data_IF_548000068815
#
_entry.id   IF_548000068815
#
_cell.length_a   1.000
_cell.length_b   1.000
_cell.length_c   1.000
_cell.angle_alpha   90.00
_cell.angle_beta   90.00
_cell.angle_gamma   90.00
#
_symmetry.space_group_name_H-M   'P 1'
#
loop_
_entity.id
_entity.type
_entity.pdbx_description
1 polymer ?
#
# COMPACT_ATOMS: atom_id res chain seq x y z
N UNK A 1 37.84 -32.83 43.08
CA UNK A 1 38.04 -31.46 42.45
C UNK A 1 38.93 -30.50 41.85
N UNK A 2 39.87 -30.72 41.22
CA UNK A 2 40.95 -30.04 40.34
C UNK A 2 40.52 -29.02 40.55
N UNK A 3 41.31 -28.37 41.13
CA UNK A 3 41.44 -26.59 40.64
C UNK A 3 42.00 -26.01 39.82
N UNK A 4 41.48 -25.33 38.64
CA UNK A 4 41.93 -25.10 37.62
C UNK A 4 42.47 -23.84 37.33
N UNK A 5 43.83 -23.93 36.89
CA UNK A 5 45.07 -23.06 37.00
C UNK A 5 44.81 -21.49 36.71
N UNK A 6 45.60 -20.78 37.24
CA UNK A 6 45.36 -19.85 37.40
C UNK A 6 45.49 -19.26 35.41
N UNK A 7 46.42 -19.76 34.65
CA UNK A 7 46.41 -19.62 33.40
C UNK A 7 44.84 -20.30 32.59
N UNK A 8 44.45 -21.51 32.70
CA UNK A 8 43.36 -21.76 32.58
C UNK A 8 42.24 -20.77 32.56
N UNK A 9 42.31 -20.13 33.44
CA UNK A 9 41.43 -18.87 33.99
C UNK A 9 41.12 -17.66 33.30
N UNK A 10 42.80 -17.21 32.63
CA UNK A 10 42.64 -16.27 31.63
C UNK A 10 42.23 -16.89 30.23
N UNK A 11 43.00 -17.76 29.96
CA UNK A 11 42.46 -18.35 28.44
C UNK A 11 40.98 -18.01 28.28
N UNK A 12 40.13 -18.63 29.55
CA UNK A 12 39.02 -18.49 29.01
C UNK A 12 38.44 -17.11 28.93
N UNK A 13 38.85 -16.14 29.89
CA UNK A 13 38.34 -14.59 30.07
C UNK A 13 38.82 -14.68 28.53
N UNK A 14 40.04 -14.38 27.93
CA UNK A 14 40.16 -13.56 26.82
C UNK A 14 39.43 -14.39 25.41
N UNK A 15 39.45 -16.05 25.62
CA UNK A 15 38.34 -16.68 24.61
C UNK A 15 36.91 -15.73 24.54
N UNK A 16 36.44 -15.29 26.11
CA UNK A 16 35.25 -14.62 25.77
C UNK A 16 34.91 -13.56 25.61
N UNK A 17 36.06 -12.61 25.78
CA UNK A 17 36.36 -11.37 24.78
C UNK A 17 36.28 -11.54 24.25
N UNK A 18 36.95 -12.05 23.36
CA UNK A 18 37.29 -12.04 21.51
C UNK A 18 36.28 -12.79 21.10
N UNK A 19 35.04 -13.16 22.05
CA UNK A 19 34.10 -13.90 21.07
C UNK A 19 32.97 -12.65 21.17
N UNK A 20 32.82 -11.92 22.55
CA UNK A 20 32.02 -11.00 22.14
C UNK A 20 32.40 -9.68 21.21
N UNK A 21 33.95 -9.40 21.26
CA UNK A 21 33.96 -8.37 20.29
C UNK A 21 33.88 -8.48 18.62
N UNK A 22 33.57 -9.85 18.41
CA UNK A 22 34.34 -10.55 17.05
C UNK A 22 32.22 -10.27 17.20
N UNK A 23 31.37 -10.94 17.72
CA UNK A 23 30.19 -10.69 17.66
C UNK A 23 29.21 -9.58 17.61
N UNK A 24 29.86 -8.07 18.36
CA UNK A 24 29.68 -7.04 18.19
C UNK A 24 30.38 -6.45 16.58
N UNK A 25 31.03 -6.48 16.39
CA UNK A 25 31.44 -6.04 15.06
C UNK A 25 30.73 -6.98 13.72
N UNK A 26 30.31 -8.05 13.67
CA UNK A 26 29.37 -8.44 12.66
C UNK A 26 27.68 -8.03 12.83
N UNK A 27 27.17 -7.56 14.15
CA UNK A 27 26.34 -7.13 13.90
C UNK A 27 26.80 -5.62 13.53
N UNK A 28 27.31 -4.84 13.76
CA UNK A 28 27.66 -3.48 13.29
C UNK A 28 27.62 -3.68 11.30
N UNK A 29 28.69 -4.69 11.31
CA UNK A 29 28.66 -4.60 9.55
C UNK A 29 27.31 -5.07 8.91
N UNK A 30 26.49 -5.77 9.56
CA UNK A 30 25.49 -5.90 9.03
C UNK A 30 24.41 -4.99 9.07
N UNK A 31 24.47 -3.85 10.25
CA UNK A 31 23.71 -2.34 10.28
C UNK A 31 24.37 -1.62 9.19
N UNK A 32 25.83 -1.95 8.87
CA UNK A 32 26.20 -0.43 7.90
C UNK A 32 25.97 -0.50 6.44
N UNK A 33 25.42 -1.83 5.76
CA UNK A 33 24.80 -2.06 4.49
C UNK A 33 23.50 -1.62 4.21
N UNK A 34 22.67 -0.78 5.25
CA UNK A 34 21.66 0.22 4.74
C UNK A 34 21.16 1.23 4.86
N UNK A 35 22.43 2.00 4.63
CA UNK A 35 22.24 3.04 4.31
C UNK A 35 22.86 3.72 3.29
N UNK A 36 21.74 3.23 2.56
CA UNK A 36 21.23 3.74 1.17
C UNK A 36 20.93 4.88 0.57
N UNK A 37 20.57 6.16 0.29
CA UNK A 37 20.24 7.06 -0.46
C UNK A 37 18.36 7.09 0.56
N UNK A 38 18.52 8.15 0.81
CA UNK A 38 16.98 8.87 0.56
C UNK A 38 16.37 9.50 1.68
N UNK A 39 16.50 11.02 1.91
CA UNK A 39 15.77 11.81 2.52
C UNK A 39 14.37 11.68 1.70
N UNK A 40 13.67 11.19 2.44
CA UNK A 40 11.98 11.69 1.58
C UNK A 40 10.87 11.30 3.04
N UNK A 41 11.13 12.58 3.63
CA UNK A 41 9.63 12.83 4.65
C UNK A 41 8.78 11.82 4.61
N UNK A 42 7.89 10.71 4.89
CA UNK A 42 6.44 10.54 5.07
C UNK A 42 6.71 9.33 5.97
N UNK A 43 6.35 9.27 7.31
CA UNK A 43 5.71 8.31 7.85
C UNK A 43 4.55 7.08 6.94
N UNK A 44 4.43 6.20 6.55
CA UNK A 44 3.80 5.68 5.81
C UNK A 44 4.67 3.89 5.24
N UNK A 45 4.22 3.02 5.15
CA UNK A 45 5.00 1.39 5.54
C UNK A 45 5.61 1.60 4.04
N UNK A 46 7.24 0.91 4.05
CA UNK A 46 7.59 0.69 2.40
C UNK A 46 7.18 -0.52 1.87
N UNK A 47 6.67 -0.31 0.54
CA UNK A 47 6.35 -1.43 0.01
C UNK A 47 7.59 -2.20 -0.80
N UNK A 48 7.78 -3.06 -0.85
CA UNK A 48 8.68 -3.66 -1.30
C UNK A 48 9.18 -3.41 -2.67
N UNK A 49 9.85 -3.41 -3.22
CA UNK A 49 10.22 -2.79 -5.20
C UNK A 49 9.61 -4.24 -5.98
N UNK A 50 9.11 -4.05 -6.81
CA UNK A 50 8.25 -4.46 -7.91
C UNK A 50 8.60 -4.59 -9.10
N UNK A 51 8.73 -5.71 -9.98
CA UNK A 51 8.93 -5.40 -11.35
C UNK A 51 7.55 -5.43 -11.97
N UNK A 52 7.72 -4.57 -13.29
CA UNK A 52 6.87 -4.22 -13.98
C UNK A 52 5.74 -2.70 -13.95
N UNK A 53 5.18 -2.40 -14.27
CA UNK A 53 4.45 -0.83 -14.18
C UNK A 53 3.67 -0.70 -12.97
N UNK A 54 4.23 0.38 -12.25
CA UNK A 54 3.61 0.54 -10.77
C UNK A 54 3.03 2.33 -10.74
N UNK A 55 1.45 2.09 -10.50
CA UNK A 55 0.19 3.01 -10.54
C UNK A 55 0.43 3.80 -8.94
N UNK A 56 0.55 4.41 -8.46
CA UNK A 56 0.51 5.18 -7.54
C UNK A 56 -0.79 5.81 -7.27
N UNK A 57 -1.67 4.88 -6.48
CA UNK A 57 -2.78 5.62 -6.01
C UNK A 57 -3.18 6.28 -4.50
N UNK A 58 -3.74 7.58 -4.74
CA UNK A 58 -4.46 8.30 -3.81
C UNK A 58 -5.67 8.34 -3.19
N UNK A 59 -5.76 8.23 -1.97
CA UNK A 59 -7.22 8.20 -1.26
C UNK A 59 -7.42 9.03 -0.10
N UNK A 60 -8.51 9.82 -0.69
CA UNK A 60 -8.46 11.16 0.31
C UNK A 60 -9.99 11.49 0.92
N UNK A 61 -10.27 12.12 1.97
CA UNK A 61 -11.63 12.50 2.58
C UNK A 61 -12.25 13.93 1.88
N UNK A 62 -11.24 14.18 1.46
CA UNK A 62 -11.03 15.59 0.39
C UNK A 62 -10.85 15.47 -1.02
N UNK A 63 -12.12 15.93 -1.78
CA UNK A 63 -11.88 15.92 -2.90
C UNK A 63 -12.58 17.01 -3.76
N UNK A 64 -11.61 17.91 -4.21
CA UNK A 64 -11.56 19.45 -5.17
C UNK A 64 -12.92 19.80 -4.68
N UNK A 65 -13.14 21.39 -5.18
CA UNK A 65 -14.39 22.10 -5.05
C UNK A 65 -15.49 21.48 -5.15
N UNK A 66 -16.40 21.48 -3.89
CA UNK A 66 -17.67 20.62 -4.37
C UNK A 66 -18.92 21.20 -5.24
N UNK A 67 -19.25 20.35 -6.38
CA UNK A 67 -20.21 20.32 -7.50
C UNK A 67 -21.60 20.50 -6.53
N UNK A 68 -21.78 21.44 -6.04
CA UNK A 68 -23.07 21.77 -5.59
C UNK A 68 -23.60 22.96 -4.86
N UNK A 69 -22.45 23.82 -4.62
CA UNK A 69 -22.33 24.94 -3.51
C UNK A 69 -21.68 24.95 -2.65
N UNK A 70 -22.22 26.30 -1.57
CA UNK A 70 -21.76 26.36 -0.39
C UNK A 70 -22.47 25.48 1.54
N UNK A 71 -21.56 24.74 1.40
CA UNK A 71 -21.94 23.73 2.77
C UNK A 71 -22.31 22.36 2.18
N UNK A 72 -22.30 21.80 1.95
CA UNK A 72 -22.44 20.11 1.36
C UNK A 72 -21.03 19.72 0.74
N UNK A 73 -20.50 18.69 2.64
CA UNK A 73 -19.39 18.36 2.64
C UNK A 73 -18.34 17.71 1.16
N UNK A 74 -17.26 18.44 1.16
CA UNK A 74 -16.31 18.06 -0.30
C UNK A 74 -16.51 16.47 -0.18
N UNK A 75 -16.61 15.32 -1.35
CA UNK A 75 -16.51 14.68 -1.91
C UNK A 75 -15.15 13.75 -1.40
N UNK A 76 -15.22 12.22 -1.18
CA UNK A 76 -14.26 11.73 -0.89
C UNK A 76 -13.20 11.72 -2.09
N UNK A 77 -12.26 11.08 -2.47
CA UNK A 77 -11.33 11.53 -3.86
C UNK A 77 -10.79 9.95 -3.80
N UNK A 78 -11.06 9.09 -5.19
CA UNK A 78 -9.51 7.99 -5.07
C UNK A 78 -9.11 8.60 -6.17
N UNK A 79 -7.75 9.05 -6.86
CA UNK A 79 -6.81 9.46 -7.86
C UNK A 79 -5.43 8.48 -8.69
N UNK A 80 -5.49 7.99 -8.98
CA UNK A 80 -4.47 7.57 -9.77
C UNK A 80 -3.53 8.34 -10.85
N UNK A 81 -2.22 8.03 -10.52
CA UNK A 81 -0.71 8.95 -11.00
C UNK A 81 -1.15 8.57 -12.83
N UNK A 82 -1.54 7.88 -12.69
CA UNK A 82 -1.70 7.16 -14.35
C UNK A 82 -3.41 6.92 -14.65
N UNK A 83 -3.98 7.46 -15.93
CA UNK A 83 -5.13 7.48 -16.62
C UNK A 83 -5.39 6.40 -17.78
N UNK A 84 -3.57 5.96 -17.88
CA UNK A 84 -3.60 4.93 -18.94
C UNK A 84 -2.34 3.94 -18.60
N UNK A 85 -2.20 2.52 -18.65
CA UNK A 85 -1.19 1.83 -18.40
C UNK A 85 -1.39 0.56 -20.12
N UNK A 86 -0.09 -0.17 -19.83
CA UNK A 86 -0.03 -1.25 -20.68
C UNK A 86 -0.08 -2.60 -20.10
N UNK A 87 -0.70 -3.16 -20.68
CA UNK A 87 -1.27 -4.51 -20.08
C UNK A 87 -0.55 -5.07 -19.57
N UNK A 88 -0.61 -6.06 -18.88
CA UNK A 88 0.50 -7.10 -18.74
C UNK A 88 0.57 -6.91 -16.67
N UNK A 89 1.36 -7.76 -16.21
CA UNK A 89 1.53 -6.87 -14.74
C UNK A 89 1.71 -5.45 -14.18
N UNK A 90 0.50 -5.36 -13.62
CA UNK A 90 0.58 -3.60 -13.25
C UNK A 90 0.52 -3.79 -11.29
N UNK A 91 1.36 -3.32 -10.98
CA UNK A 91 0.88 -3.09 -8.72
C UNK A 91 0.58 -1.63 -9.08
N UNK A 92 -0.56 -1.67 -8.04
CA UNK A 92 -0.59 -0.20 -7.37
C UNK A 92 -0.79 -0.23 -6.36
N UNK A 93 -0.04 1.32 -5.85
CA UNK A 93 0.42 1.23 -4.25
C UNK A 93 -0.64 2.42 -4.02
N UNK A 94 -1.31 2.11 -3.32
CA UNK A 94 -2.65 2.92 -2.25
C UNK A 94 -2.24 3.43 -1.44
N UNK A 95 -1.96 4.72 -1.36
CA UNK A 95 -1.77 5.67 0.43
C UNK A 95 -3.07 6.23 0.21
N UNK A 96 -3.33 5.92 1.68
CA UNK A 96 -4.19 6.54 2.52
C UNK A 96 -3.76 8.24 2.69
N UNK A 97 -4.11 9.25 1.99
CA UNK A 97 -3.85 10.77 2.69
C UNK A 97 -5.12 11.27 4.05
N UNK A 98 -6.07 10.64 3.68
CA UNK A 98 -7.39 11.00 4.92
C UNK A 98 -7.07 10.69 6.64
N UNK A 99 -8.29 10.76 7.02
CA UNK A 99 -8.68 10.05 8.28
C UNK A 99 -9.63 8.63 8.48
N UNK A 100 -9.96 8.47 7.07
CA UNK A 100 -10.92 7.41 6.77
C UNK A 100 -9.76 6.49 6.41
N UNK A 101 -10.36 5.61 6.83
CA UNK A 101 -9.66 4.27 6.26
C UNK A 101 -10.54 3.73 5.02
N UNK A 102 -9.41 3.59 3.76
CA UNK A 102 -9.75 3.04 2.37
C UNK A 102 -9.43 2.23 1.72
N UNK A 103 -9.99 1.64 1.29
CA UNK A 103 -9.56 0.51 -0.21
C UNK A 103 -9.49 0.76 -1.65
N UNK A 104 -8.96 0.30 -2.34
CA UNK A 104 -8.87 -0.15 -3.51
C UNK A 104 -9.19 -1.56 -4.55
N UNK A 105 -10.35 -1.42 -4.94
CA UNK A 105 -10.82 -2.66 -5.30
C UNK A 105 -10.77 -2.12 -7.13
N UNK A 106 -10.83 -3.73 -8.22
CA UNK A 106 -10.81 -3.10 -9.46
C UNK A 106 -11.52 -4.00 -10.09
N UNK A 107 -12.24 -3.04 -10.55
CA UNK A 107 -13.14 -3.85 -11.42
C UNK A 107 -13.11 -3.77 -12.79
N UNK A 108 -13.69 -4.68 -13.50
CA UNK A 108 -13.83 -4.18 -15.39
C UNK A 108 -15.39 -3.31 -15.49
N UNK A 109 -14.94 -3.02 -16.77
CA UNK A 109 -15.86 -1.73 -17.04
C UNK A 109 -16.40 -2.75 -18.26
N UNK A 110 -17.65 -3.21 -18.53
CA UNK A 110 -18.20 -3.72 -19.58
C UNK A 110 -19.17 -2.95 -20.43
N UNK A 111 -19.26 -3.06 -22.22
CA UNK A 111 -19.65 -2.34 -22.56
C UNK A 111 -19.90 -0.72 -22.18
N UNK A 112 -21.05 -0.14 -22.47
CA UNK A 112 -21.23 0.96 -22.21
C UNK A 112 -21.30 1.65 -20.82
N UNK A 113 -20.85 0.80 -19.50
CA UNK A 113 -20.55 1.28 -18.22
C UNK A 113 -19.55 2.29 -18.00
N UNK A 114 -20.05 3.49 -17.52
CA UNK A 114 -19.56 4.73 -17.26
C UNK A 114 -18.87 4.45 -15.84
N UNK A 115 -17.62 5.31 -15.50
CA UNK A 115 -17.15 5.04 -14.37
C UNK A 115 -18.49 5.97 -13.51
N UNK A 116 -18.13 5.59 -11.63
CA UNK A 116 -18.86 6.42 -10.82
C UNK A 116 -21.18 5.95 -10.99
N UNK A 117 -21.26 5.18 -12.26
CA UNK A 117 -22.94 4.67 -12.57
C UNK A 117 -22.82 3.22 -11.70
N UNK A 118 -22.48 2.61 -11.04
CA UNK A 118 -22.35 1.25 -10.52
C UNK A 118 -23.64 1.49 -9.65
N UNK A 119 -24.60 0.91 -9.45
CA UNK A 119 -25.80 0.30 -8.31
C UNK A 119 -25.23 0.60 -7.20
N UNK A 120 -25.79 1.79 -6.02
CA UNK A 120 -25.39 1.14 -4.78
C UNK A 120 -26.46 0.48 -3.80
N UNK A 121 -26.00 -0.56 -3.00
CA UNK A 121 -27.01 -1.49 -2.44
C UNK A 121 -27.22 -0.37 -1.06
N UNK A 122 -28.38 -1.56 -0.47
CA UNK A 122 -28.96 -0.86 0.90
C UNK A 122 -27.64 -0.32 1.95
N UNK A 123 -26.70 -1.18 1.64
CA UNK A 123 -25.84 -1.15 2.94
C UNK A 123 -24.67 -0.51 2.41
N UNK A 124 -25.36 0.63 1.18
CA UNK A 124 -23.98 2.16 0.87
C UNK A 124 -22.48 1.38 0.24
N UNK A 125 -22.68 -0.22 -0.36
CA UNK A 125 -21.28 -0.29 -1.32
C UNK A 125 -22.29 -0.79 -2.55
N UNK A 126 -21.60 -0.87 -3.42
CA UNK A 126 -21.62 -1.89 -4.63
C UNK A 126 -21.11 -2.85 -4.59
N UNK A 127 -22.08 -3.73 -5.93
CA UNK A 127 -21.63 -5.34 -6.19
C UNK A 127 -20.40 -5.25 -6.26
N UNK A 128 -19.09 -6.06 -5.73
CA UNK A 128 -17.63 -6.44 -6.21
C UNK A 128 -17.73 -7.48 -7.28
N UNK A 129 -18.79 -8.48 -7.99
CA UNK A 129 -18.94 -9.38 -8.82
C UNK A 129 -17.95 -9.52 -9.64
N UNK A 130 -17.01 -9.68 -10.19
CA UNK A 130 -15.71 -9.72 -11.10
C UNK A 130 -14.58 -9.23 -10.77
N UNK A 131 -14.17 -8.31 -9.48
CA UNK A 131 -13.32 -7.98 -8.98
C UNK A 131 -11.90 -8.51 -9.55
N UNK A 132 -10.70 -8.11 -10.11
CA UNK A 132 -9.43 -8.65 -10.35
C UNK A 132 -8.45 -8.68 -9.28
N UNK A 133 -9.09 -7.87 -7.96
CA UNK A 133 -7.63 -7.55 -7.07
C UNK A 133 -8.38 -6.60 -6.16
N UNK A 134 -7.90 -6.02 -5.06
CA UNK A 134 -7.94 -5.16 -3.84
C UNK A 134 -7.14 -4.64 -2.99
N UNK A 135 -6.71 -3.51 -3.29
CA UNK A 135 -5.53 -3.59 -1.72
C UNK A 135 -6.14 -2.92 -0.81
N UNK A 136 -6.91 -3.35 0.10
CA UNK A 136 -6.90 -3.11 1.79
C UNK A 136 -6.74 -3.84 2.77
N UNK A 137 -5.25 -4.25 2.85
CA UNK A 137 -4.15 -5.03 3.80
C UNK A 137 -3.03 -3.44 3.99
N UNK A 138 -3.33 -2.72 5.61
CA UNK A 138 -2.64 -2.07 6.14
C UNK A 138 -1.39 -2.59 6.19
N UNK A 139 -0.22 -1.77 5.46
CA UNK A 139 1.60 -2.17 5.33
C UNK A 139 1.93 -3.78 4.59
N UNK A 140 0.85 -4.02 3.66
CA UNK A 140 0.54 -5.69 2.87
C UNK A 140 -0.14 -5.47 1.78
N UNK A 141 0.66 -6.65 0.74
CA UNK A 141 -0.56 -7.02 -0.09
C UNK A 141 -1.76 -7.62 -0.09
N UNK A 142 -2.45 -7.09 -0.70
CA UNK A 142 -3.73 -7.95 -1.12
C UNK A 142 -4.99 -7.53 -0.32
N UNK A 143 -5.48 -7.52 0.19
CA UNK A 143 -6.95 -7.63 1.20
C UNK A 143 -6.66 -8.24 2.49
N UNK A 144 -7.37 -6.75 3.48
CA UNK A 144 -7.31 -6.89 4.49
C UNK A 144 -8.64 -6.31 5.28
N UNK A 145 -8.38 -4.81 6.04
CA UNK A 145 -10.12 -4.03 6.63
C UNK A 145 -9.70 -3.37 6.46
N UNK A 146 -8.84 -2.49 5.20
CA UNK A 146 -8.92 -1.81 5.09
C UNK A 146 -7.40 -0.33 5.40
N UNK A 147 -6.79 0.32 4.24
CA UNK A 147 -5.68 0.74 4.57
C UNK A 147 -5.96 2.04 5.54
N UNK A 148 -5.42 1.88 6.64
CA UNK A 148 -5.21 2.94 7.69
C UNK A 148 -4.78 4.30 7.17
N UNK A 149 -5.35 5.83 7.94
CA UNK A 149 -4.47 6.75 7.50
C UNK A 149 -3.19 7.01 7.38
N UNK A 150 -2.74 7.74 6.64
CA UNK A 150 -1.39 8.36 7.13
C UNK A 150 -0.55 6.86 6.36
N UNK A 151 -1.07 5.62 6.04
CA UNK A 151 -0.57 4.27 5.82
C UNK A 151 -0.52 4.18 4.30
N UNK A 152 0.09 2.62 3.95
CA UNK A 152 -0.32 2.68 2.65
C UNK A 152 -0.41 1.17 2.32
N UNK A 153 -1.27 0.58 1.27
CA UNK A 153 -1.45 -1.41 0.91
C UNK A 153 -1.30 -1.13 -0.37
N UNK A 154 -1.01 -2.25 -1.02
CA UNK A 154 -0.75 -2.71 -2.67
C UNK A 154 -1.14 -3.90 -2.96
N UNK A 155 -1.50 -4.05 -4.70
CA UNK A 155 -1.78 -5.55 -4.91
C UNK A 155 -1.21 -5.32 -6.65
N UNK A 156 -0.79 -6.39 -6.93
CA UNK A 156 -0.26 -6.71 -7.76
C UNK A 156 -0.67 -7.80 -9.08
N UNK A 157 -1.46 -7.51 -10.10
CA UNK A 157 -2.43 -8.06 -10.61
C UNK A 157 -1.85 -7.94 -12.60
N UNK A 158 -2.58 -8.56 -12.98
CA UNK A 158 -2.16 -8.73 -14.63
C UNK A 158 -3.32 -8.52 -15.37
N UNK A 159 -3.49 -7.25 -15.54
CA UNK A 159 -4.49 -6.65 -16.22
C UNK A 159 -4.18 -7.09 -18.22
N UNK A 160 -5.50 -7.44 -18.58
CA UNK A 160 -5.55 -7.38 -19.82
C UNK A 160 -6.15 -6.14 -20.64
N UNK A 161 -5.64 -5.64 -21.27
CA UNK A 161 -6.55 -4.24 -22.51
C UNK A 161 -7.49 -4.30 -22.05
N UNK A 162 -8.40 -3.25 -22.07
CA UNK A 162 -9.79 -3.03 -21.06
C UNK A 162 -9.88 -1.61 -20.29
N UNK A 163 -11.24 -1.51 -19.84
CA UNK A 163 -11.51 -0.37 -19.35
C UNK A 163 -11.82 -0.91 -17.60
N UNK A 164 -11.30 -0.41 -16.90
CA UNK A 164 -11.38 -0.72 -15.17
C UNK A 164 -11.62 0.73 -14.96
N UNK A 165 -12.53 0.13 -13.58
CA UNK A 165 -12.90 1.43 -12.25
C UNK A 165 -12.18 0.82 -11.34
N UNK A 166 -10.97 1.69 -11.12
CA UNK A 166 -10.44 1.64 -9.59
C UNK A 166 -11.50 2.35 -8.66
N UNK A 167 -12.22 1.79 -7.51
CA UNK A 167 -13.13 2.45 -6.67
C UNK A 167 -12.24 1.94 -5.08
N UNK A 168 -13.01 3.01 -4.06
CA UNK A 168 -13.68 2.31 -2.58
C UNK A 168 -14.74 2.20 -2.65
N UNK A 169 -14.69 1.04 -1.56
CA UNK A 169 -16.40 0.45 -1.46
C UNK A 169 -16.66 0.11 -0.02
N UNK A 170 -16.05 1.33 0.78
CA UNK A 170 -16.69 0.81 1.94
C UNK A 170 -17.59 2.41 2.16
N UNK A 171 -18.76 1.43 2.60
CA UNK A 171 -20.24 2.11 2.93
C UNK A 171 -20.03 3.90 3.14
N UNK A 172 -20.44 4.43 1.66
CA UNK A 172 -21.25 5.43 1.39
C UNK A 172 -19.69 6.03 0.78
N UNK A 173 -18.26 5.54 0.33
CA UNK A 173 -17.27 5.99 -0.18
C UNK A 173 -17.34 6.46 -1.22
N UNK A 174 -18.04 5.26 -2.54
CA UNK A 174 -18.17 5.19 -4.15
C UNK A 174 -19.14 6.47 -4.07
N UNK A 175 -20.36 6.63 -3.36
CA UNK A 175 -21.43 7.69 -3.40
C UNK A 175 -20.96 9.10 -3.24
N UNK A 176 -19.89 8.91 -2.40
CA UNK A 176 -19.07 10.39 -2.20
C UNK A 176 -17.74 10.95 -3.41
N UNK A 177 -18.18 9.58 -4.38
CA UNK A 177 -16.91 9.77 -5.58
C UNK A 177 -15.80 9.34 -5.72
N UNK A 178 -15.48 8.42 -4.99
CA UNK A 178 -13.89 7.47 -4.74
C UNK A 178 -13.89 6.59 -5.92
N UNK A 179 -13.62 7.17 -6.95
CA UNK A 179 -13.39 5.95 -8.30
C UNK A 179 -12.70 6.86 -8.60
N UNK A 180 -12.24 6.01 -10.04
CA UNK A 180 -11.23 6.51 -11.26
C UNK A 180 -11.27 5.92 -12.49
N UNK A 181 -11.49 5.73 -13.65
CA UNK A 181 -11.24 5.28 -14.42
C UNK A 181 -9.69 4.84 -15.04
N UNK A 182 -9.09 3.96 -15.33
CA UNK A 182 -7.75 3.44 -15.38
C UNK A 182 -8.08 2.66 -17.09
N UNK A 183 -7.17 3.11 -18.03
CA UNK A 183 -7.45 2.28 -19.42
C UNK A 183 -6.02 1.30 -19.44
N UNK A 184 -6.12 -0.04 -19.81
CA UNK A 184 -5.01 -0.67 -20.10
C UNK A 184 -4.97 -0.77 -21.52
N UNK A 185 -4.03 -0.25 -22.30
CA UNK A 185 -3.93 -0.92 -23.80
C UNK A 185 -2.64 -1.86 -24.25
#
# INVERSE_FOLDING_TARGET
MTPLSRSQLLVGVLATLALTVLSIAAVAFLGQQRIGAGLAGGTGCAAPGSAGTIVNVTTTDMAGPMMGGPGRMGGMGLTADHATVTHGSVRFLVTNVGRYTHEMVILPLTGEQMTGTRPIGGNGKIDEAGSLGEASATCAEGAGQGILPRTSGWVSVNLPPGRYELLCNFAGHYAAGMYTLLTVT
#
